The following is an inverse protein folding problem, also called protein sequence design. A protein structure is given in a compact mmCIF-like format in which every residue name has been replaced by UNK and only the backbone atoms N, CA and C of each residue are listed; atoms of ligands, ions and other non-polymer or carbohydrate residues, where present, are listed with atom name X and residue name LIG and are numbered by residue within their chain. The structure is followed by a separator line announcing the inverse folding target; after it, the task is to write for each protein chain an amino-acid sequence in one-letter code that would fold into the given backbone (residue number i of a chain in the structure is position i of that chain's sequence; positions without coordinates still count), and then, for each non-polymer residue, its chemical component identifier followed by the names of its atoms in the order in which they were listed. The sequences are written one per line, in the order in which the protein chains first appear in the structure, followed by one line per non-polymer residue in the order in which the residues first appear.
data_IF_292296976625
#
_entry.id   IF_292296976625
#
_cell.length_a   1.000
_cell.length_b   1.000
_cell.length_c   1.000
_cell.angle_alpha   90.00
_cell.angle_beta   90.00
_cell.angle_gamma   90.00
#
_symmetry.space_group_name_H-M   'P 1'
#
loop_
_entity.id
_entity.type
_entity.pdbx_description
1 polymer ?
#
# COMPACT_ATOMS: atom_id res chain seq x y z
N UNK A 1 17.77 1.78 -37.52
CA UNK A 1 17.49 2.83 -37.08
C UNK A 1 18.53 3.82 -36.91
N UNK A 2 18.22 5.22 -37.00
CA UNK A 2 18.98 6.39 -36.12
C UNK A 2 19.08 5.90 -34.30
N UNK A 3 20.16 6.07 -34.06
CA UNK A 3 20.12 6.48 -33.03
C UNK A 3 19.36 7.44 -32.37
N UNK A 4 18.25 7.28 -31.61
CA UNK A 4 17.77 8.54 -30.56
C UNK A 4 19.08 9.37 -30.36
N UNK A 5 18.53 10.87 -29.95
CA UNK A 5 19.78 11.85 -29.58
C UNK A 5 20.68 11.89 -28.83
N UNK A 6 20.43 10.94 -27.77
CA UNK A 6 21.19 10.07 -26.24
C UNK A 6 21.94 8.99 -26.71
N UNK A 7 21.58 7.90 -27.98
CA UNK A 7 22.83 7.11 -28.08
C UNK A 7 21.80 5.91 -27.60
N UNK A 8 20.85 5.74 -26.96
CA UNK A 8 19.46 4.82 -26.60
C UNK A 8 19.21 4.38 -28.20
N UNK A 9 18.92 2.83 -27.99
CA UNK A 9 18.09 2.10 -28.80
C UNK A 9 16.43 2.30 -28.35
N UNK A 10 16.06 3.02 -28.06
CA UNK A 10 14.45 3.05 -27.77
C UNK A 10 14.47 3.74 -29.22
N UNK A 11 13.03 3.65 -29.57
CA UNK A 11 12.12 4.20 -30.73
C UNK A 11 11.24 5.65 -30.58
N UNK A 12 11.88 6.58 -30.71
CA UNK A 12 11.19 7.95 -30.58
C UNK A 12 10.72 7.95 -31.47
N UNK A 13 8.65 7.52 -31.19
CA UNK A 13 7.80 7.81 -31.90
C UNK A 13 7.07 9.17 -32.68
N UNK A 14 7.87 10.05 -32.19
CA UNK A 14 7.65 11.35 -32.99
C UNK A 14 8.42 11.29 -34.42
N UNK A 15 9.37 11.18 -34.41
CA UNK A 15 10.65 11.00 -35.36
C UNK A 15 10.09 9.46 -36.20
N UNK A 16 9.93 8.73 -36.04
CA UNK A 16 9.15 7.87 -36.68
C UNK A 16 7.95 7.81 -37.46
N UNK A 17 7.23 8.66 -36.91
CA UNK A 17 5.99 9.04 -37.54
C UNK A 17 6.38 10.40 -38.53
N UNK A 18 7.09 10.82 -38.20
CA UNK A 18 7.27 11.92 -39.43
C UNK A 18 8.16 11.41 -40.34
N UNK A 19 8.99 10.47 -40.28
CA UNK A 19 9.88 9.49 -41.42
C UNK A 19 8.17 9.01 -42.14
N UNK A 20 7.42 8.40 -41.82
CA UNK A 20 6.37 7.93 -42.46
C UNK A 20 5.59 9.02 -43.24
N UNK A 21 5.20 9.99 -42.84
CA UNK A 21 4.54 11.54 -43.40
C UNK A 21 5.35 11.70 -44.73
N UNK A 22 7.04 12.13 -44.33
CA UNK A 22 7.71 12.10 -45.47
C UNK A 22 7.85 11.53 -46.31
N UNK A 23 7.06 10.36 -46.43
CA UNK A 23 7.35 9.09 -47.18
C UNK A 23 8.66 8.59 -47.36
N UNK A 24 9.51 8.56 -46.72
CA UNK A 24 10.78 8.21 -46.30
C UNK A 24 10.21 6.66 -45.55
N UNK A 25 9.22 6.31 -44.79
CA UNK A 25 8.96 5.09 -45.08
C UNK A 25 7.79 4.53 -44.84
N UNK A 26 7.19 3.68 -45.42
CA UNK A 26 5.75 3.05 -45.58
C UNK A 26 5.16 2.31 -44.41
N UNK A 27 5.86 1.26 -43.82
CA UNK A 27 5.26 0.66 -42.47
C UNK A 27 6.17 0.41 -41.33
N UNK A 28 6.12 0.48 -39.97
CA UNK A 28 6.17 1.14 -38.90
C UNK A 28 6.02 -0.55 -38.32
N UNK A 29 6.50 -1.31 -37.89
CA UNK A 29 6.55 -3.05 -37.34
C UNK A 29 6.90 -2.85 -35.71
N UNK A 30 6.26 -1.10 -35.63
CA UNK A 30 6.26 -0.95 -34.05
C UNK A 30 4.89 -0.51 -33.73
N UNK A 31 4.09 -1.22 -32.72
CA UNK A 31 2.68 -0.86 -32.82
C UNK A 31 3.10 0.45 -31.60
N UNK A 32 2.29 0.99 -31.74
CA UNK A 32 1.78 2.17 -31.00
C UNK A 32 0.23 2.59 -31.23
N UNK A 33 -0.05 2.82 -29.62
CA UNK A 33 -1.51 3.16 -29.65
C UNK A 33 -1.91 4.80 -29.26
N UNK A 34 -0.98 5.62 -29.12
CA UNK A 34 -1.05 6.74 -28.83
C UNK A 34 -1.07 7.61 -30.56
N UNK A 35 -2.39 7.86 -30.82
CA UNK A 35 -2.04 8.10 -32.19
C UNK A 35 -3.11 9.43 -32.44
N UNK A 36 -3.53 10.04 -33.19
CA UNK A 36 -4.21 11.19 -33.78
C UNK A 36 -4.00 10.93 -35.06
N UNK A 37 -5.92 11.07 -35.31
CA UNK A 37 -5.68 10.80 -36.86
C UNK A 37 -5.31 11.95 -37.34
N UNK A 38 -5.11 11.84 -38.82
CA UNK A 38 -3.91 12.58 -39.67
C UNK A 38 -4.52 12.57 -40.98
N UNK A 39 -4.00 13.31 -42.02
CA UNK A 39 -4.41 13.40 -43.44
C UNK A 39 -2.93 11.93 -43.82
N UNK A 40 -2.17 12.08 -43.66
CA UNK A 40 -0.69 11.21 -44.43
C UNK A 40 -0.60 10.25 -43.75
N UNK A 41 -1.44 9.75 -42.62
CA UNK A 41 -0.66 8.42 -41.71
C UNK A 41 -2.21 8.02 -41.21
N UNK A 42 -1.94 6.74 -41.56
CA UNK A 42 -2.62 5.64 -41.31
C UNK A 42 -2.49 4.27 -40.31
N UNK A 43 -3.22 3.72 -39.73
CA UNK A 43 -2.76 2.55 -38.86
C UNK A 43 -3.42 1.33 -39.62
N UNK A 44 -3.14 0.59 -38.88
CA UNK A 44 -3.50 -1.24 -39.36
C UNK A 44 -4.50 -1.38 -38.99
N UNK A 45 -5.35 -2.70 -39.15
CA UNK A 45 -6.85 -2.82 -38.01
C UNK A 45 -5.46 -2.89 -36.76
N UNK A 46 -6.19 -2.73 -35.55
CA UNK A 46 -5.61 -2.70 -33.90
C UNK A 46 -5.43 -4.47 -34.45
N UNK A 47 -4.81 -4.29 -33.34
CA UNK A 47 -4.31 -5.69 -32.60
C UNK A 47 -4.83 -5.74 -31.52
N UNK A 48 -4.71 -4.86 -30.66
CA UNK A 48 -5.85 -5.13 -28.87
C UNK A 48 -6.10 -3.38 -28.79
N UNK A 49 -7.16 -3.73 -28.13
CA UNK A 49 -7.08 -2.50 -27.10
C UNK A 49 -6.79 -2.13 -25.81
N UNK A 50 -6.34 -1.46 -25.67
CA UNK A 50 -5.06 -1.15 -24.42
C UNK A 50 -5.86 0.01 -23.30
N UNK A 51 -5.70 0.37 -22.38
CA UNK A 51 -5.74 1.29 -21.23
C UNK A 51 -4.98 1.80 -21.15
N UNK A 52 -4.79 3.24 -21.35
CA UNK A 52 -3.20 4.33 -21.58
C UNK A 52 -3.68 4.73 -19.65
N UNK A 53 -2.67 4.15 -18.76
CA UNK A 53 -2.96 4.57 -16.95
C UNK A 53 -1.69 4.42 -16.38
N UNK A 54 -1.53 4.91 -15.40
CA UNK A 54 -0.56 5.52 -14.67
C UNK A 54 -0.17 3.60 -13.52
N UNK A 55 1.03 3.56 -14.07
CA UNK A 55 1.82 2.46 -13.07
C UNK A 55 2.68 3.18 -11.72
N UNK A 56 2.38 3.16 -10.55
CA UNK A 56 2.72 3.52 -9.56
C UNK A 56 3.46 3.08 -8.65
N UNK A 57 4.34 3.37 -8.31
CA UNK A 57 5.48 2.70 -6.54
C UNK A 57 4.53 2.30 -5.67
N UNK A 58 4.64 1.38 -5.22
CA UNK A 58 4.22 0.65 -3.45
C UNK A 58 4.91 1.24 -2.63
N UNK A 59 4.40 2.65 -2.40
CA UNK A 59 5.47 2.76 -0.96
C UNK A 59 4.90 2.05 0.45
N UNK A 60 5.86 1.31 1.02
CA UNK A 60 5.89 0.23 2.11
C UNK A 60 6.82 1.07 3.03
N UNK A 61 6.34 1.21 4.18
CA UNK A 61 7.06 2.16 5.49
C UNK A 61 5.92 2.43 6.39
N UNK A 62 4.70 1.87 6.87
CA UNK A 62 4.22 2.23 7.78
C UNK A 62 5.24 2.33 9.20
N UNK A 63 5.40 3.43 9.75
CA UNK A 63 6.13 3.41 10.68
C UNK A 63 6.39 2.39 11.94
N UNK A 64 6.50 1.47 12.05
CA UNK A 64 6.50 0.15 12.31
C UNK A 64 6.49 0.60 13.88
N UNK A 65 6.49 1.42 14.88
CA UNK A 65 6.68 1.64 16.34
C UNK A 65 4.76 1.77 16.67
N UNK A 66 3.59 1.76 15.49
CA UNK A 66 2.33 1.98 15.80
C UNK A 66 1.96 0.53 16.01
N UNK A 67 2.45 -0.53 15.58
CA UNK A 67 1.73 -1.74 15.28
C UNK A 67 1.31 -1.80 16.32
N UNK A 68 1.62 -2.18 17.45
CA UNK A 68 0.75 -2.88 18.83
C UNK A 68 -0.79 -2.13 18.79
N UNK A 69 -0.71 -1.21 18.62
CA UNK A 69 -2.09 -0.19 18.59
C UNK A 69 -3.14 -0.54 17.38
N UNK A 70 -2.49 -0.86 16.20
CA UNK A 70 -3.25 -0.96 15.30
C UNK A 70 -4.29 -1.70 15.09
N UNK A 71 -4.21 -3.09 16.15
CA UNK A 71 -5.38 -4.46 15.81
C UNK A 71 -6.89 -4.10 16.26
N UNK A 72 -6.49 -3.04 17.27
CA UNK A 72 -8.33 -2.79 17.43
C UNK A 72 -8.29 -1.19 17.07
N UNK A 73 -9.45 -0.71 16.25
CA UNK A 73 -10.01 -0.17 16.14
C UNK A 73 -11.00 0.70 17.25
N UNK A 74 -10.33 2.19 16.95
CA UNK A 74 -10.70 3.41 18.17
C UNK A 74 -11.78 2.68 19.06
N UNK A 75 -12.81 2.30 18.19
CA UNK A 75 -14.52 2.03 18.87
C UNK A 75 -13.98 1.19 20.07
N UNK A 76 -13.20 0.24 19.32
CA UNK A 76 -13.39 -1.42 20.36
C UNK A 76 -12.23 -0.83 21.93
N UNK A 77 -11.23 -0.04 21.45
CA UNK A 77 -10.62 0.44 22.66
C UNK A 77 -11.58 1.31 23.67
N UNK A 78 -12.60 2.47 22.73
CA UNK A 78 -13.62 2.94 23.97
C UNK A 78 -14.37 2.06 24.85
N UNK A 79 -14.72 0.66 23.69
CA UNK A 79 -15.79 -0.30 25.08
C UNK A 79 -14.51 -0.64 25.81
N UNK A 80 -13.70 -1.61 25.54
CA UNK A 80 -12.80 -1.89 26.60
C UNK A 80 -12.72 -0.93 27.56
N UNK A 81 -12.28 -0.04 27.51
CA UNK A 81 -12.31 1.10 28.54
C UNK A 81 -13.95 1.34 29.13
N UNK A 82 -14.65 1.34 28.33
CA UNK A 82 -16.31 1.44 28.62
C UNK A 82 -16.39 0.10 29.72
N UNK A 83 -16.41 -0.97 29.54
CA UNK A 83 -16.12 -1.89 29.93
C UNK A 83 -15.57 -1.95 31.93
N UNK A 84 -14.55 -1.14 31.20
CA UNK A 84 -13.55 -1.40 33.06
C UNK A 84 -14.15 -0.47 34.02
N UNK A 85 -14.86 0.38 33.40
CA UNK A 85 -15.23 1.83 34.10
C UNK A 85 -16.53 0.54 34.70
N UNK A 86 -17.55 0.07 33.66
CA UNK A 86 -18.69 -0.38 34.07
C UNK A 86 -18.57 -1.46 35.72
N UNK A 87 -17.37 -1.88 34.89
CA UNK A 87 -16.90 -3.23 36.35
C UNK A 87 -16.87 -2.60 37.35
N UNK A 88 -15.83 -1.27 37.54
CA UNK A 88 -15.58 -0.60 38.56
C UNK A 88 -16.87 -0.30 39.53
N UNK A 89 -17.69 0.45 38.36
CA UNK A 89 -19.49 0.72 39.08
C UNK A 89 -20.04 -0.45 39.53
N UNK A 90 -19.63 -1.43 38.75
CA UNK A 90 -20.84 -2.87 39.57
C UNK A 90 -19.82 -3.09 40.61
N UNK A 91 -19.07 -3.11 41.06
CA UNK A 91 -17.39 -3.95 42.04
C UNK A 91 -18.06 -2.61 43.60
N UNK A 92 -17.77 -1.25 42.79
CA UNK A 92 -18.38 -0.06 44.06
C UNK A 92 -19.78 -0.42 44.82
N UNK A 93 -20.38 -0.24 43.52
CA UNK A 93 -22.19 -0.89 44.04
C UNK A 93 -22.79 -1.97 44.67
N UNK A 94 -21.76 -3.20 44.42
CA UNK A 94 -21.85 -4.45 45.01
C UNK A 94 -21.67 -4.04 46.55
N UNK A 95 -20.03 -3.19 46.98
CA UNK A 95 -19.46 -2.97 48.06
C UNK A 95 -20.32 -1.75 48.70
N UNK A 96 -21.18 -1.32 48.50
CA UNK A 96 -21.99 -0.72 48.89
C UNK A 96 -23.19 -0.69 49.34
N UNK A 97 -23.59 -1.85 48.59
CA UNK A 97 -25.09 -2.71 49.09
C UNK A 97 -24.95 -4.02 50.23
N UNK A 98 -23.56 -4.45 49.52
CA UNK A 98 -23.66 -5.93 50.31
C UNK A 98 -22.45 -6.46 51.42
N UNK A 99 -21.21 -5.31 50.67
CA UNK A 99 -19.81 -5.82 51.04
C UNK A 99 -19.46 -4.73 52.12
N UNK A 100 -18.49 -5.29 53.03
CA UNK A 100 -17.83 -4.24 54.39
C UNK A 100 -16.77 -3.38 53.93
N UNK A 101 -16.89 -2.27 53.69
CA UNK A 101 -16.30 -1.28 53.29
C UNK A 101 -14.37 -1.44 53.02
N UNK A 102 -13.98 -2.64 52.35
CA UNK A 102 -12.25 -2.32 51.81
C UNK A 102 -12.21 -1.21 50.94
N UNK A 103 -11.31 -0.21 51.19
CA UNK A 103 -10.75 1.29 50.77
C UNK A 103 -10.89 0.61 49.09
N UNK A 104 -11.15 1.57 48.81
CA UNK A 104 -11.44 2.02 47.11
C UNK A 104 -10.46 2.10 46.03
N UNK A 105 -8.78 1.73 46.98
CA UNK A 105 -7.76 1.24 46.50
C UNK A 105 -7.87 -0.79 45.94
N UNK A 106 -8.01 -1.01 47.18
CA UNK A 106 -7.95 -2.48 46.67
C UNK A 106 -9.05 -2.62 45.38
N UNK A 107 -10.01 -2.32 45.34
CA UNK A 107 -11.33 -2.63 44.46
C UNK A 107 -10.79 -2.54 42.95
N UNK A 108 -10.50 -0.93 42.52
CA UNK A 108 -9.53 -0.75 41.47
C UNK A 108 -8.87 -1.43 41.10
N UNK A 109 -7.69 -2.06 41.93
CA UNK A 109 -6.27 -3.00 41.22
C UNK A 109 -7.19 -4.37 41.06
N UNK A 110 -8.14 -5.18 42.38
CA UNK A 110 -9.09 -5.84 41.51
C UNK A 110 -9.39 -6.21 40.57
N UNK A 111 -10.15 -5.25 40.15
CA UNK A 111 -10.76 -4.74 38.97
C UNK A 111 -9.99 -4.70 37.63
N UNK A 112 -8.58 -4.36 37.74
CA UNK A 112 -8.07 -4.24 36.52
C UNK A 112 -7.03 -5.53 36.27
N UNK A 113 -6.87 -6.57 37.55
CA UNK A 113 -6.31 -7.71 37.55
C UNK A 113 -7.58 -8.65 36.94
N UNK A 114 -8.79 -8.63 37.19
CA UNK A 114 -9.94 -9.48 36.45
C UNK A 114 -9.97 -9.41 34.87
N UNK A 115 -9.84 -7.71 34.22
CA UNK A 115 -9.81 -7.67 32.75
C UNK A 115 -8.42 -8.20 32.24
N UNK A 116 -7.38 -8.22 32.87
CA UNK A 116 -5.87 -9.02 32.44
C UNK A 116 -6.20 -10.35 32.51
N UNK A 117 -7.16 -11.33 33.28
CA UNK A 117 -6.76 -12.29 33.53
C UNK A 117 -6.00 -12.76 34.94
N UNK A 118 -5.42 -11.95 35.40
CA UNK A 118 -4.86 -12.21 36.67
C UNK A 118 -5.65 -13.00 38.29
N UNK A 119 -5.41 -13.68 38.30
CA UNK A 119 -6.03 -14.37 40.14
C UNK A 119 -5.44 -13.45 41.00
N UNK A 120 -6.75 -13.13 41.60
CA UNK A 120 -6.28 -12.56 42.98
C UNK A 120 -6.94 -13.35 44.18
N UNK A 121 -6.05 -13.05 45.19
CA UNK A 121 -6.59 -14.12 46.54
C UNK A 121 -7.71 -13.18 47.03
N UNK A 122 -7.98 -12.59 47.30
CA UNK A 122 -9.41 -11.85 47.92
C UNK A 122 -10.67 -12.59 48.08
N UNK A 123 -10.88 -12.80 46.65
CA UNK A 123 -12.67 -13.27 45.96
C UNK A 123 -13.23 -14.57 46.70
N UNK A 124 -12.34 -15.31 47.29
CA UNK A 124 -12.84 -17.04 47.48
C UNK A 124 -13.69 -16.66 48.97
N UNK A 125 -13.84 -15.79 49.33
CA UNK A 125 -14.13 -15.62 51.03
C UNK A 125 -15.65 -15.27 50.70
N UNK A 126 -16.67 -15.23 50.07
CA UNK A 126 -18.02 -14.87 49.85
C UNK A 126 -18.47 -15.65 48.59
N UNK A 127 -18.90 -16.84 48.33
CA UNK A 127 -19.72 -17.56 47.08
C UNK A 127 -20.59 -16.81 46.78
N UNK A 128 -21.20 -16.39 45.71
CA UNK A 128 -22.74 -16.15 45.43
C UNK A 128 -22.49 -16.58 43.78
N UNK A 129 -23.73 -17.28 43.49
CA UNK A 129 -24.19 -17.39 42.07
C UNK A 129 -24.15 -16.50 40.69
N UNK A 130 -24.59 -15.59 41.52
CA UNK A 130 -24.56 -14.38 40.64
C UNK A 130 -22.79 -13.87 40.68
N UNK A 131 -22.12 -13.77 41.33
CA UNK A 131 -20.70 -13.07 41.67
C UNK A 131 -19.97 -14.27 40.64
N UNK A 132 -19.85 -15.34 40.89
CA UNK A 132 -19.43 -16.89 40.10
C UNK A 132 -20.31 -16.05 38.52
N UNK A 133 -20.80 -16.06 38.05
CA UNK A 133 -21.49 -15.77 36.70
C UNK A 133 -20.73 -14.37 36.16
N UNK A 134 -20.90 -13.36 37.09
CA UNK A 134 -20.18 -12.15 36.42
C UNK A 134 -18.63 -12.42 36.62
N UNK A 135 -17.98 -13.05 36.83
CA UNK A 135 -16.51 -13.59 37.02
C UNK A 135 -16.41 -14.17 35.72
N UNK A 136 -17.02 -15.41 35.22
CA UNK A 136 -17.24 -15.75 34.42
C UNK A 136 -17.30 -15.70 33.16
N UNK A 137 -18.31 -14.46 32.81
CA UNK A 137 -18.44 -13.64 31.84
C UNK A 137 -17.23 -12.36 31.77
N UNK A 138 -16.80 -12.26 32.85
CA UNK A 138 -15.55 -10.93 32.35
C UNK A 138 -14.00 -12.13 31.83
N UNK A 139 -14.14 -13.10 32.40
CA UNK A 139 -13.03 -14.18 32.08
C UNK A 139 -13.13 -14.22 30.72
N UNK A 140 -14.19 -15.13 30.36
CA UNK A 140 -14.53 -15.02 28.88
C UNK A 140 -14.58 -14.04 28.08
N UNK A 141 -14.93 -12.83 28.59
CA UNK A 141 -14.79 -11.51 27.67
C UNK A 141 -13.45 -11.19 27.11
N UNK A 142 -12.54 -11.45 28.36
CA UNK A 142 -11.35 -11.16 28.71
C UNK A 142 -10.15 -11.78 28.16
N UNK A 143 -10.37 -13.00 27.56
CA UNK A 143 -10.06 -14.19 27.49
C UNK A 143 -9.88 -14.29 25.55
N UNK A 144 -11.55 -13.87 25.40
CA UNK A 144 -11.65 -13.76 23.72
C UNK A 144 -11.08 -12.30 23.33
N UNK A 145 -10.89 -11.32 24.20
CA UNK A 145 -10.14 -9.74 23.57
C UNK A 145 -8.75 -10.13 23.55
N UNK A 146 -8.48 -10.57 24.29
CA UNK A 146 -6.71 -11.09 24.46
C UNK A 146 -6.20 -12.12 23.46
N UNK A 147 -7.25 -13.15 23.26
CA UNK A 147 -6.97 -14.09 21.87
C UNK A 147 -7.05 -13.08 20.45
N UNK A 148 -8.04 -12.86 20.55
CA UNK A 148 -8.38 -12.11 18.95
C UNK A 148 -7.08 -10.55 18.66
N UNK A 149 -6.91 -10.22 19.79
CA UNK A 149 -5.55 -9.05 20.09
C UNK A 149 -4.24 -10.00 19.45
N UNK A 150 -4.06 -10.71 20.24
CA UNK A 150 -2.67 -11.60 19.71
C UNK A 150 -2.62 -12.02 18.42
N UNK A 151 -4.18 -12.94 18.12
CA UNK A 151 -4.11 -13.45 16.84
C UNK A 151 -3.72 -12.32 15.42
N UNK A 152 -4.57 -11.20 15.71
CA UNK A 152 -4.06 -10.22 14.90
C UNK A 152 -3.26 -9.19 14.99
N UNK A 153 -2.71 -9.01 16.14
CA UNK A 153 -1.30 -8.99 15.92
C UNK A 153 -0.23 -9.60 15.43
N UNK A 154 -0.30 -11.13 15.35
CA UNK A 154 0.62 -12.08 14.84
C UNK A 154 0.32 -11.44 12.81
N UNK A 155 -1.19 -11.59 12.67
CA UNK A 155 -1.03 -11.12 11.60
C UNK A 155 -0.16 -10.06 10.95
N UNK A 156 -0.42 -9.17 11.53
CA UNK A 156 0.25 -8.22 11.31
C UNK A 156 1.50 -7.74 11.39
N UNK A 157 2.30 -9.21 12.07
CA UNK A 157 3.41 -8.78 12.36
C UNK A 157 4.54 -9.83 11.45
N UNK A 158 2.98 -10.33 10.61
CA UNK A 158 3.41 -11.61 9.61
C UNK A 158 3.74 -10.92 8.23
N UNK A 159 2.24 -9.93 8.21
CA UNK A 159 2.27 -9.00 6.51
C UNK A 159 2.35 -7.95 7.11
N UNK A 160 3.30 -7.45 6.29
CA UNK A 160 3.93 -5.75 6.87
C UNK A 160 2.42 -5.20 6.15
N UNK A 161 1.89 -4.23 7.16
CA UNK A 161 0.96 -3.28 7.05
C UNK A 161 1.13 -2.37 5.66
N UNK A 162 -0.06 -2.20 5.37
CA UNK A 162 -0.04 -1.17 3.52
C UNK A 162 -0.22 -0.04 3.80
N UNK A 163 0.33 1.05 3.36
CA UNK A 163 -0.92 2.37 3.59
C UNK A 163 -1.61 2.14 2.51
N UNK A 164 -2.14 3.46 2.54
CA UNK A 164 -3.56 3.45 1.44
C UNK A 164 -3.08 3.77 0.40
N UNK A 165 -3.35 2.81 -0.36
CA UNK A 165 -2.35 2.41 -2.10
C UNK A 165 -3.18 3.49 -2.79
N UNK A 166 -2.07 4.48 -3.70
CA UNK A 166 -2.53 5.15 -4.25
C UNK A 166 -3.34 4.73 -5.87
N UNK A 167 -4.37 5.02 -6.21
CA UNK A 167 -5.54 4.59 -6.74
C UNK A 167 -6.26 5.88 -7.48
N UNK A 168 -6.04 6.96 -6.87
CA UNK A 168 -6.97 8.48 -7.75
C UNK A 168 -5.83 9.40 -7.70
N UNK A 169 -6.36 10.57 -8.54
CA UNK A 169 -5.29 11.49 -9.31
C UNK A 169 -4.88 12.60 -7.62
N UNK A 170 -6.12 12.51 -6.81
CA UNK A 170 -5.83 13.66 -5.66
C UNK A 170 -4.85 12.60 -4.70
N UNK A 171 -4.43 11.35 -4.56
CA UNK A 171 -3.74 10.48 -4.20
C UNK A 171 -2.47 10.65 -4.63
N UNK A 172 -2.06 10.63 -5.65
CA UNK A 172 -1.02 11.74 -6.25
C UNK A 172 -0.87 12.58 -6.34
N UNK A 173 -1.28 13.64 -5.98
CA UNK A 173 -0.96 14.98 -5.85
C UNK A 173 -0.92 15.36 -4.21
N UNK A 174 -1.40 14.47 -3.24
CA UNK A 174 -1.08 14.75 -1.92
C UNK A 174 -0.05 13.85 -1.57
N UNK A 175 0.38 13.09 -1.84
CA UNK A 175 1.71 12.07 -2.02
C UNK A 175 2.93 13.29 -2.51
N UNK A 176 2.63 13.87 -3.77
CA UNK A 176 3.45 14.91 -4.24
C UNK A 176 4.24 14.21 -4.73
N UNK A 177 3.74 13.22 -6.14
CA UNK A 177 4.91 12.22 -6.44
C UNK A 177 5.00 12.58 -7.97
N UNK A 178 6.22 12.84 -8.28
CA UNK A 178 6.43 13.12 -9.26
C UNK A 178 5.75 12.06 -10.84
N UNK A 179 5.86 12.89 -11.59
CA UNK A 179 5.26 11.50 -12.84
C UNK A 179 5.90 11.73 -14.31
N UNK A 180 7.11 11.04 -14.68
CA UNK A 180 7.26 10.61 -15.95
C UNK A 180 6.81 10.45 -16.93
N UNK A 181 6.68 11.16 -17.74
CA UNK A 181 5.63 11.20 -19.31
C UNK A 181 6.85 11.66 -20.09
N UNK A 182 6.15 10.78 -21.35
CA UNK A 182 7.58 10.99 -22.86
C UNK A 182 6.91 12.37 -23.82
N UNK A 183 7.76 13.45 -23.64
CA UNK A 183 7.82 14.42 -24.30
C UNK A 183 6.57 15.16 -25.78
N UNK A 184 6.17 13.61 -26.10
CA UNK A 184 5.30 14.10 -27.41
C UNK A 184 4.20 13.39 -27.03
N UNK A 185 4.21 12.51 -25.85
CA UNK A 185 2.72 11.60 -24.69
C UNK A 185 2.29 12.82 -24.86
N UNK A 186 2.98 13.71 -23.62
CA UNK A 186 2.27 14.44 -22.92
C UNK A 186 1.99 16.24 -23.90
N UNK A 187 2.02 16.12 -25.31
CA UNK A 187 1.03 17.09 -26.12
C UNK A 187 0.16 16.31 -26.23
N UNK A 188 -0.14 14.99 -26.55
CA UNK A 188 -1.10 13.91 -26.45
C UNK A 188 -2.63 14.11 -25.28
N UNK A 189 -1.81 14.25 -24.18
CA UNK A 189 -2.38 14.05 -22.90
C UNK A 189 -3.08 16.06 -22.99
N UNK A 190 -2.60 16.79 -23.10
CA UNK A 190 -2.77 18.30 -23.03
C UNK A 190 -3.58 18.45 -23.84
N UNK A 191 -3.87 17.78 -25.31
CA UNK A 191 -5.09 17.69 -25.88
C UNK A 191 -5.98 17.30 -25.81
N UNK A 192 -6.18 16.11 -25.27
CA UNK A 192 -7.35 15.07 -24.61
C UNK A 192 -7.61 15.83 -23.71
N UNK A 193 -7.47 16.50 -23.09
CA UNK A 193 -8.21 16.23 -21.31
C UNK A 193 -7.57 18.18 -20.94
N UNK A 194 -8.30 18.60 -21.53
CA UNK A 194 -8.41 20.13 -21.12
C UNK A 194 -8.95 20.50 -19.59
N UNK A 195 -9.64 19.88 -18.90
CA UNK A 195 -10.07 19.92 -17.81
C UNK A 195 -8.83 19.06 -16.55
N UNK A 196 -7.54 19.03 -16.84
CA UNK A 196 -6.39 17.99 -16.10
C UNK A 196 -6.51 18.92 -14.71
N UNK A 197 -6.21 18.79 -13.54
CA UNK A 197 -6.37 19.65 -12.35
C UNK A 197 -4.87 20.24 -12.63
N UNK A 198 -4.79 21.74 -12.54
CA UNK A 198 -3.18 22.48 -12.51
C UNK A 198 -1.73 21.86 -11.38
N UNK A 199 -2.44 21.16 -10.12
CA UNK A 199 -1.64 20.63 -9.28
C UNK A 199 -1.35 19.13 -9.51
N UNK A 200 -1.51 18.42 -10.59
CA UNK A 200 -1.11 16.99 -10.87
C UNK A 200 -0.06 17.47 -12.63
N UNK A 201 -0.66 18.57 -13.37
CA UNK A 201 0.13 19.03 -14.32
C UNK A 201 1.08 19.57 -14.12
N UNK A 202 1.62 20.41 -12.62
CA UNK A 202 2.63 20.48 -12.33
C UNK A 202 3.99 19.54 -11.71
N UNK A 203 3.49 18.23 -11.39
CA UNK A 203 3.97 16.81 -11.51
C UNK A 203 4.48 16.19 -12.43
N UNK A 204 3.68 16.60 -13.73
CA UNK A 204 3.93 15.95 -15.17
C UNK A 204 6.09 16.60 -15.56
N UNK A 205 6.79 15.40 -15.80
CA UNK A 205 8.52 15.71 -15.84
C UNK A 205 8.45 14.71 -17.19
N UNK A 206 8.17 15.93 -18.24
CA UNK A 206 7.98 15.53 -19.58
C UNK A 206 10.20 14.96 -19.58
N UNK A 207 10.31 13.70 -20.24
CA UNK A 207 11.38 13.02 -21.01
C UNK A 207 11.52 12.72 -22.61
N UNK A 208 12.66 12.30 -22.32
CA UNK A 208 12.72 11.54 -23.59
C UNK A 208 12.43 10.14 -23.65
N UNK A 209 12.01 9.23 -24.53
CA UNK A 209 12.28 8.45 -24.50
C UNK A 209 12.97 6.96 -24.11
N UNK A 210 14.64 7.56 -24.18
CA UNK A 210 15.15 6.54 -24.28
C UNK A 210 15.62 6.69 -22.47
N UNK A 211 15.09 7.89 -21.84
CA UNK A 211 15.79 8.12 -20.62
C UNK A 211 13.88 7.63 -19.47
N UNK A 212 13.01 7.98 -20.35
CA UNK A 212 11.56 7.42 -19.64
C UNK A 212 11.69 5.52 -19.58
N UNK A 213 12.12 4.93 -20.68
CA UNK A 213 12.49 3.42 -20.69
C UNK A 213 13.34 2.92 -20.18
N UNK A 214 14.21 3.13 -19.56
CA UNK A 214 15.69 3.40 -18.53
C UNK A 214 15.34 3.27 -17.02
N UNK A 215 14.21 4.10 -16.74
CA UNK A 215 13.63 4.40 -15.79
C UNK A 215 12.81 3.61 -15.52
N UNK A 216 11.70 3.07 -16.36
CA UNK A 216 10.38 2.46 -16.23
C UNK A 216 11.12 1.17 -15.58
N UNK A 217 11.50 0.16 -17.13
CA UNK A 217 12.31 -1.14 -16.82
C UNK A 217 13.25 -1.37 -15.92
N UNK A 218 14.18 -0.63 -14.98
CA UNK A 218 14.62 -0.46 -13.80
C UNK A 218 13.43 -0.53 -12.66
N UNK A 219 12.38 0.19 -12.54
CA UNK A 219 11.40 0.20 -11.75
C UNK A 219 11.81 1.09 -10.27
N UNK A 220 11.83 2.53 -11.38
CA UNK A 220 12.50 3.20 -10.46
C UNK A 220 11.44 4.16 -9.72
N UNK A 221 11.30 3.45 -8.23
CA UNK A 221 10.36 4.49 -7.32
C UNK A 221 10.20 5.51 -7.42
N UNK A 222 11.09 6.62 -7.49
CA UNK A 222 11.21 7.86 -7.35
C UNK A 222 10.15 8.61 -8.09
N UNK A 223 9.47 7.61 -9.14
CA UNK A 223 8.47 8.38 -9.96
C UNK A 223 7.65 7.80 -10.37
N UNK A 224 6.18 7.62 -10.43
CA UNK A 224 5.24 7.07 -11.43
C UNK A 224 5.26 7.24 -13.31
N UNK A 225 4.48 6.26 -13.66
CA UNK A 225 4.76 6.33 -15.32
C UNK A 225 3.57 6.01 -15.70
N UNK A 226 3.31 6.57 -17.09
CA UNK A 226 2.09 5.99 -17.96
C UNK A 226 2.81 4.83 -18.42
N UNK A 227 1.74 4.18 -18.61
CA UNK A 227 1.63 2.61 -19.41
C UNK A 227 0.78 1.92 -19.83
N UNK A 228 0.52 1.26 -20.90
CA UNK A 228 0.00 1.03 -21.81
C UNK A 228 -0.79 -0.27 -21.21
N UNK A 229 -1.79 -0.98 -20.89
CA UNK A 229 -2.23 -2.48 -20.11
C UNK A 229 -1.54 -3.60 -20.45
N UNK A 230 -1.00 -3.11 -22.07
CA UNK A 230 -0.05 -4.60 -22.64
C UNK A 230 1.75 -4.57 -21.95
N UNK A 231 1.88 -3.10 -22.30
CA UNK A 231 3.17 -2.99 -21.63
C UNK A 231 3.42 -3.09 -19.91
N UNK A 232 2.21 -3.04 -19.31
CA UNK A 232 2.10 -3.05 -17.83
C UNK A 232 2.41 -4.52 -17.41
N UNK A 233 1.37 -5.49 -18.44
CA UNK A 233 1.75 -7.29 -18.37
C UNK A 233 2.73 -7.70 -18.19
N UNK A 234 3.62 -7.07 -19.17
CA UNK A 234 4.54 -7.45 -19.90
C UNK A 234 6.03 -7.02 -18.44
N UNK A 235 5.79 -5.57 -17.61
CA UNK A 235 6.35 -5.45 -17.01
C UNK A 235 6.20 -6.17 -15.49
N UNK A 236 5.09 -6.70 -15.16
CA UNK A 236 4.69 -7.04 -13.90
C UNK A 236 5.36 -8.60 -13.88
N UNK A 237 5.25 -9.53 -15.34
CA UNK A 237 6.33 -10.62 -15.07
C UNK A 237 7.76 -10.34 -14.82
N UNK A 238 8.28 -9.17 -14.58
CA UNK A 238 9.75 -9.09 -13.86
C UNK A 238 9.98 -9.14 -12.71
N UNK A 239 8.37 -8.79 -11.85
CA UNK A 239 8.23 -8.95 -10.30
C UNK A 239 7.33 -9.72 -10.30
N UNK A 240 7.11 -10.80 -10.67
CA UNK A 240 5.80 -11.97 -10.50
C UNK A 240 6.41 -12.70 -9.36
N UNK A 241 8.22 -13.00 -9.25
CA UNK A 241 8.66 -13.66 -8.01
C UNK A 241 8.90 -13.23 -7.02
N UNK A 242 8.56 -11.70 -6.67
CA UNK A 242 8.90 -10.70 -5.59
C UNK A 242 8.03 -10.99 -4.83
N UNK A 243 8.13 -11.27 -3.28
CA UNK A 243 7.03 -11.28 -2.78
C UNK A 243 6.31 -9.97 -2.28
N UNK A 244 6.58 -8.99 -2.31
CA UNK A 244 6.01 -7.59 -2.43
C UNK A 244 6.40 -7.28 -4.15
N UNK A 245 5.52 -6.73 -4.67
CA UNK A 245 5.78 -6.17 -5.68
C UNK A 245 6.08 -4.59 -5.61
N UNK A 246 6.76 -4.05 -6.25
CA UNK A 246 7.65 -2.64 -6.80
C UNK A 246 6.83 -1.93 -6.92
N UNK A 247 5.70 -2.37 -8.01
CA UNK A 247 5.18 -1.31 -8.19
C UNK A 247 3.30 -2.03 -8.79
N UNK A 248 2.41 -1.26 -9.07
CA UNK A 248 1.40 -1.71 -9.62
C UNK A 248 0.87 -0.20 -10.39
N UNK A 249 0.30 -1.08 -11.57
CA UNK A 249 -1.23 -0.69 -12.13
C UNK A 249 -2.19 0.40 -11.33
N UNK A 250 -2.16 1.54 -11.14
CA UNK A 250 -3.58 2.15 -10.57
C UNK A 250 -4.76 2.31 -11.33
N UNK A 251 -5.89 2.63 -10.76
CA UNK A 251 -7.64 2.97 -11.57
C UNK A 251 -6.96 4.45 -11.77
N UNK A 252 -5.76 4.96 -12.57
CA UNK A 252 -6.11 6.55 -12.74
C UNK A 252 -5.55 6.23 -14.40
N UNK A 253 -6.54 6.09 -15.50
CA UNK A 253 -6.66 5.68 -17.00
C UNK A 253 -6.83 6.83 -17.44
N UNK A 254 -6.55 7.32 -18.51
CA UNK A 254 -6.74 8.38 -19.67
C UNK A 254 -7.42 7.76 -20.79
N UNK A 255 -8.41 7.06 -20.77
CA UNK A 255 -9.34 6.54 -21.88
C UNK A 255 -8.30 4.94 -22.20
N UNK A 256 -9.17 4.86 -23.41
CA UNK A 256 -8.95 3.42 -24.23
C UNK A 256 -8.65 3.38 -25.72
N UNK A 257 -7.39 3.01 -25.82
CA UNK A 257 -6.62 3.32 -27.58
C UNK A 257 -6.08 2.01 -28.27
N UNK A 258 -6.59 2.07 -29.50
CA UNK A 258 -6.13 1.00 -30.17
C UNK A 258 -4.77 0.79 -30.70
N UNK A 259 -3.84 -0.69 -29.98
CA UNK A 259 -2.83 -0.26 -30.66
C UNK A 259 -2.22 -1.37 -32.15
N UNK A 260 -1.58 -0.47 -32.66
CA UNK A 260 -1.66 -1.08 -33.97
C UNK A 260 -0.72 -0.63 -34.79
N UNK A 261 -0.17 -0.92 -36.04
CA UNK A 261 0.97 -0.27 -36.63
C UNK A 261 0.68 0.63 -37.25
N UNK A 262 1.48 1.78 -37.45
CA UNK A 262 1.72 2.65 -38.26
C UNK A 262 1.94 2.80 -39.46
N UNK A 263 1.52 3.01 -40.30
CA UNK A 263 1.39 2.87 -41.82
C UNK A 263 1.74 4.54 -42.66
N UNK A 264 1.32 4.69 -43.90
CA UNK A 264 1.56 5.73 -44.61
C UNK A 264 -0.13 5.90 -45.26
N UNK A 265 -0.81 6.43 -45.56
CA UNK A 265 -2.22 6.50 -46.35
C UNK A 265 -2.04 5.85 -47.15
N UNK A 266 -2.99 5.33 -47.66
CA UNK A 266 -3.38 4.62 -49.22
C UNK A 266 -2.31 3.70 -49.32
N UNK A 267 -1.55 3.17 -48.01
CA UNK A 267 -0.22 2.13 -48.31
C UNK A 267 -1.42 0.53 -49.31
N UNK A 268 -0.79 0.28 -49.81
CA UNK A 268 -1.75 -1.34 -50.29
C UNK A 268 -1.12 -2.33 -49.50
N UNK A 269 -0.22 -2.37 -48.55
CA UNK A 269 -0.16 -2.91 -47.31
C UNK A 269 -0.99 -3.06 -46.72
N UNK A 270 -1.86 -1.91 -46.02
CA UNK A 270 -3.38 -2.33 -45.62
C UNK A 270 -3.70 -3.35 -45.38
N UNK A 271 -4.85 -4.06 -46.53
CA UNK A 271 -5.34 -5.05 -47.11
C UNK A 271 -4.68 -6.53 -46.29
N UNK A 272 -3.62 -6.12 -46.59
CA UNK A 272 -2.51 -7.55 -46.38
C UNK A 272 -2.01 -7.83 -44.87
N UNK A 273 -1.88 -6.84 -43.98
CA UNK A 273 -1.95 -6.66 -42.90
C UNK A 273 -3.24 -6.65 -41.99
N UNK A 274 -4.34 -6.20 -42.37
CA UNK A 274 -5.41 -6.77 -41.79
C UNK A 274 -6.19 -7.99 -42.31
N UNK A 275 -5.40 -8.69 -43.43
CA UNK A 275 -6.07 -10.50 -43.22
C UNK A 275 -4.67 -11.25 -42.33
N UNK A 276 -3.27 -10.61 -42.58
CA UNK A 276 -2.83 -11.55 -41.28
C UNK A 276 -3.10 -11.35 -39.88
N UNK A 277 -3.36 -9.83 -39.64
CA UNK A 277 -3.70 -9.65 -37.99
C UNK A 277 -5.17 -10.86 -37.92
N UNK A 278 -6.15 -10.66 -38.30
CA UNK A 278 -7.25 -11.68 -38.20
C UNK A 278 -6.78 -12.89 -38.62
N UNK A 279 -5.65 -13.44 -38.90
CA UNK A 279 -5.41 -14.66 -38.87
C UNK A 279 -4.84 -15.39 -37.93
N UNK A 280 -3.75 -14.14 -36.96
CA UNK A 280 -2.72 -14.32 -36.25
C UNK A 280 -4.05 -14.29 -35.09
N UNK A 281 -4.73 -13.68 -34.72
CA UNK A 281 -6.22 -13.63 -33.90
C UNK A 281 -7.04 -14.75 -33.90
N UNK A 282 -7.36 -15.27 -34.82
CA UNK A 282 -8.04 -16.28 -34.83
C UNK A 282 -7.30 -17.89 -34.59
N UNK A 283 -6.27 -18.12 -35.02
CA UNK A 283 -5.45 -19.15 -34.39
C UNK A 283 -4.73 -18.78 -33.06
N UNK A 284 -5.20 -17.78 -32.10
CA UNK A 284 -4.29 -17.66 -30.92
C UNK A 284 -2.48 -17.94 -31.16
N UNK A 285 -2.29 -17.11 -32.20
CA UNK A 285 -0.59 -17.01 -32.17
C UNK A 285 0.26 -15.72 -31.41
N UNK A 286 -1.23 -14.85 -31.68
CA UNK A 286 -0.88 -13.45 -31.03
C UNK A 286 -0.80 -13.71 -28.95
N UNK A 287 -1.66 -14.65 -28.70
CA UNK A 287 -1.60 -14.58 -27.29
C UNK A 287 -0.25 -15.72 -27.08
N UNK A 288 0.17 -16.59 -27.90
CA UNK A 288 1.36 -16.97 -27.37
C UNK A 288 2.53 -16.65 -27.98
N UNK A 289 2.52 -15.45 -28.95
CA UNK A 289 3.59 -14.48 -28.75
C UNK A 289 3.84 -13.79 -27.69
N UNK A 290 2.82 -12.98 -27.18
CA UNK A 290 2.38 -12.33 -26.07
C UNK A 290 3.26 -12.89 -24.66
N UNK A 291 3.12 -14.33 -24.63
CA UNK A 291 3.05 -14.98 -23.34
C UNK A 291 5.08 -15.26 -23.45
N UNK A 292 5.40 -15.83 -24.87
CA UNK A 292 6.74 -15.78 -25.14
C UNK A 292 8.08 -14.49 -25.13
N UNK A 293 6.83 -13.67 -25.05
CA UNK A 293 7.64 -12.11 -25.66
C UNK A 293 9.02 -12.00 -24.43
N UNK A 294 8.17 -12.12 -23.10
CA UNK A 294 8.82 -12.08 -21.99
C UNK A 294 10.49 -13.31 -21.64
N UNK A 295 10.25 -14.66 -22.06
CA UNK A 295 11.18 -15.31 -22.28
C UNK A 295 12.21 -14.81 -23.21
N UNK A 296 11.63 -14.63 -24.04
CA UNK A 296 12.82 -14.14 -25.49
C UNK A 296 13.46 -12.76 -24.79
N UNK A 297 12.71 -11.67 -24.26
CA UNK A 297 13.26 -10.47 -24.08
C UNK A 297 14.28 -10.71 -22.71
N UNK A 298 13.90 -11.79 -21.60
CA UNK A 298 15.15 -12.27 -20.57
C UNK A 298 16.36 -12.89 -21.21
N UNK A 299 16.76 -13.67 -22.35
CA UNK A 299 17.68 -14.29 -23.26
C UNK A 299 17.87 -13.26 -23.61
N UNK A 300 17.62 -12.24 -24.07
CA UNK A 300 18.36 -11.17 -24.92
C UNK A 300 18.85 -10.09 -23.96
N UNK A 301 18.49 -10.88 -22.87
CA UNK A 301 19.21 -9.57 -21.69
C UNK A 301 18.88 -7.93 -22.19
N UNK A 302 17.25 -7.86 -22.81
CA UNK A 302 16.98 -6.94 -22.43
C UNK A 302 15.82 -6.37 -21.08
N UNK A 303 15.78 -7.59 -20.53
CA UNK A 303 14.84 -6.83 -19.14
C UNK A 303 15.38 -8.03 -18.49
N UNK A 304 15.77 -8.02 -17.22
CA UNK A 304 16.06 -8.89 -15.70
C UNK A 304 14.82 -9.36 -15.09
N UNK A 305 14.97 -10.68 -14.46
CA UNK A 305 13.93 -10.57 -13.50
C UNK A 305 14.43 -10.47 -12.19
N UNK A 306 13.73 -8.96 -11.38
CA UNK A 306 14.00 -8.31 -10.10
C UNK A 306 13.97 -9.50 -9.29
N UNK A 307 15.67 -9.78 -8.36
CA UNK A 307 16.14 -10.56 -7.34
C UNK A 307 15.16 -10.41 -6.65
N UNK A 308 15.02 -11.33 -5.92
CA UNK A 308 13.92 -11.70 -4.26
C UNK A 308 15.14 -11.35 -3.45
N UNK A 309 15.45 -10.35 -2.37
CA UNK A 309 15.95 -10.60 -1.62
C UNK A 309 15.34 -11.36 -0.37
N UNK A 310 15.64 -12.46 -0.48
CA UNK A 310 15.13 -13.51 0.88
C UNK A 310 15.73 -12.84 2.31
N UNK A 311 15.85 -11.94 2.56
CA UNK A 311 16.35 -10.79 3.81
C UNK A 311 14.81 -11.15 4.39
N UNK A 312 14.82 -12.23 5.44
CA UNK A 312 13.83 -12.96 6.50
C UNK A 312 14.50 -11.10 7.49
N UNK A 313 13.73 -10.08 7.12
CA UNK A 313 13.83 -9.24 8.16
C UNK A 313 12.78 -9.90 9.95
N UNK A 314 13.66 -10.15 10.12
CA UNK A 314 13.21 -10.59 11.89
C UNK A 314 12.03 -9.26 12.09
N UNK A 315 11.25 -9.91 13.12
CA UNK A 315 10.91 -8.54 13.77
C UNK A 315 11.41 -8.23 14.40
N UNK A 316 12.01 -6.67 13.87
CA UNK A 316 13.16 -5.82 14.81
C UNK A 316 12.09 -5.48 16.24
N UNK A 317 13.52 -4.96 17.46
CA UNK A 317 12.99 -4.72 18.44
C UNK A 317 12.39 -3.24 18.42
N UNK A 318 12.20 -2.66 17.03
CA UNK A 318 11.71 -1.31 16.47
C UNK A 318 10.27 -1.29 16.28
N UNK A 319 9.48 -3.02 16.29
CA UNK A 319 8.38 -3.03 15.94
C UNK A 319 7.36 -3.26 18.06
N UNK A 320 8.20 -3.44 18.77
CA UNK A 320 8.11 -3.53 19.91
C UNK A 320 8.39 -2.03 21.04
N UNK A 321 9.67 -1.37 19.98
CA UNK A 321 10.20 0.24 21.15
C UNK A 321 8.59 0.71 21.74
N UNK A 322 7.73 0.91 21.35
CA UNK A 322 6.41 1.78 22.06
C UNK A 322 5.80 0.93 23.20
N UNK A 323 6.03 -0.61 23.18
CA UNK A 323 5.50 -1.16 24.56
C UNK A 323 6.73 -1.06 25.47
N UNK A 324 7.95 -0.76 25.21
CA UNK A 324 8.61 -0.91 26.20
C UNK A 324 9.15 1.01 26.69
N UNK A 325 8.67 1.67 25.81
CA UNK A 325 8.56 3.08 25.69
C UNK A 325 7.46 3.23 26.87
N UNK A 326 5.98 2.82 26.93
CA UNK A 326 4.91 2.59 27.48
C UNK A 326 5.05 2.04 28.85
N UNK A 327 6.41 0.66 29.18
CA UNK A 327 6.61 -0.17 29.99
C UNK A 327 7.75 0.87 31.15
N UNK A 328 8.72 1.91 30.43
CA UNK A 328 9.41 2.40 31.21
C UNK A 328 8.78 3.97 31.76
N UNK A 329 7.62 4.72 31.35
CA UNK A 329 6.92 5.75 31.31
C UNK A 329 5.99 5.32 32.54
N UNK A 330 5.27 4.16 32.83
CA UNK A 330 4.63 4.14 33.45
C UNK A 330 5.39 2.99 34.77
N UNK A 331 6.16 2.58 34.74
CA UNK A 331 7.30 2.29 36.18
C UNK A 331 8.03 3.20 36.82
N UNK A 332 8.23 4.62 35.47
CA UNK A 332 8.67 5.85 36.27
C UNK A 332 7.20 6.64 36.85
N UNK A 333 6.31 6.67 36.31
CA UNK A 333 5.04 6.67 37.40
C UNK A 333 4.77 6.43 38.44
N UNK A 334 5.06 5.03 38.55
CA UNK A 334 4.84 3.93 39.77
C UNK A 334 5.34 4.17 40.61
N UNK A 335 6.88 4.37 40.08
CA UNK A 335 7.98 5.10 41.45
C UNK A 335 7.87 6.29 42.01
N UNK A 336 7.26 7.82 41.11
CA UNK A 336 7.07 9.02 41.52
C UNK A 336 5.52 8.73 42.71
N UNK A 337 4.40 7.97 42.43
CA UNK A 337 3.29 7.77 43.03
C UNK A 337 4.05 7.19 44.76
N UNK A 338 4.60 5.98 44.47
CA UNK A 338 5.53 5.41 45.77
C UNK A 338 6.29 6.70 46.57
N UNK A 339 7.41 7.04 45.86
CA UNK A 339 7.79 8.04 46.80
C UNK A 339 6.95 9.40 46.83
N UNK A 340 6.11 9.82 46.47
CA UNK A 340 4.86 10.40 47.10
C UNK A 340 4.31 10.16 48.30
N UNK A 341 3.65 8.83 48.07
CA UNK A 341 3.03 7.95 49.59
C UNK A 341 4.23 7.88 50.81
N UNK A 342 5.46 7.55 50.37
CA UNK A 342 6.68 7.87 51.25
C UNK A 342 6.65 8.84 52.18
N UNK A 343 6.73 10.26 51.21
CA UNK A 343 6.77 11.49 51.68
C UNK A 343 5.44 11.76 53.04
N UNK A 344 4.47 11.82 52.22
CA UNK A 344 2.95 12.09 52.51
C UNK A 344 2.87 11.12 54.01
N UNK A 345 3.09 9.55 54.08
CA UNK A 345 2.79 8.85 55.24
C UNK A 345 4.47 9.41 56.28
N UNK A 346 5.44 10.25 56.29
CA UNK A 346 6.33 10.22 56.56
C UNK A 346 6.12 11.50 57.71
N UNK A 347 4.85 12.76 56.83
CA UNK A 347 4.93 13.64 57.17
C UNK A 347 3.71 13.95 58.48
N UNK A 348 3.06 12.82 57.74
CA UNK A 348 1.59 12.02 59.27
C UNK A 348 2.48 11.75 60.19
N UNK A 349 3.88 10.84 60.38
CA UNK A 349 4.51 10.23 61.35
C UNK A 349 4.80 11.31 62.35
N UNK A 350 5.43 12.21 61.34
CA UNK A 350 5.98 13.60 62.37
C UNK A 350 4.69 14.40 63.31
N UNK A 351 3.52 14.50 62.73
CA UNK A 351 2.38 15.06 63.26
C UNK A 351 2.11 14.50 64.56
N UNK A 352 2.01 13.12 64.41
CA UNK A 352 1.74 12.44 65.82
C UNK A 352 2.91 12.48 66.72
N UNK A 353 4.09 12.62 66.79
CA UNK A 353 5.02 12.67 68.04
C UNK A 353 4.68 14.00 68.62
N UNK A 354 4.25 15.19 68.07
CA UNK A 354 4.18 16.36 68.64
C UNK A 354 2.75 16.67 69.35
N UNK A 355 1.83 15.58 69.50
CA UNK A 355 0.50 15.39 70.46
C UNK A 355 0.94 14.73 71.40
#
# INVERSE_FOLDING_TARGET
MPPDALGGQVINMRQTLQLIRERKMEFCAHAYALFMPDDELEKTYPLLVVQWCLMVPLYNSVSTYFYPLQPFAWNVWFFAVGALLALVLLELMWLRLFGRWSGYQGTLMDTFCYIINVPTEGQLQQPCLLRFLLLATVFFHGFFLSAYYTSNLGSILTVNLFHAQINTMDDIVSAQLPIMIIDYELQFLLNLNKELPEEFLKLLRPVDSGIFAEHQTRFNGSFAYFVTEDHWQFLDEQQQHLRQRLFKLSGICFGSYHLAFPLQMDSTLWRDIEYFTFRIHSSGLLSFYARSSFGSALHAGLVERLPENREYTSAGLQHLAIAFFLLLAMSVLAGMVFALEIISKGSAKTLFYYQ
#
